data_IF_328507367110
#
_entry.id   IF_328507367110
#
_cell.length_a   1.000
_cell.length_b   1.000
_cell.length_c   1.000
_cell.angle_alpha   90.00
_cell.angle_beta   90.00
_cell.angle_gamma   90.00
#
_symmetry.space_group_name_H-M   'P 1'
#
loop_
_entity.id
_entity.type
_entity.pdbx_description
1 polymer ?
#
# COMPACT_ATOMS: atom_id res chain seq x y z
N UNK A 1 12.56 -25.00 27.77
CA UNK A 1 13.27 -24.44 26.58
C UNK A 1 12.14 -23.36 26.24
N UNK A 2 12.76 -22.31 26.96
CA UNK A 2 12.63 -20.76 26.87
C UNK A 2 13.47 -19.91 25.83
N UNK A 3 12.53 -19.75 24.56
CA UNK A 3 12.77 -18.67 23.40
C UNK A 3 12.14 -17.64 23.49
N UNK A 4 13.10 -16.43 23.57
CA UNK A 4 13.41 -15.27 23.32
C UNK A 4 11.73 -14.65 23.03
N UNK A 5 11.15 -13.87 23.87
CA UNK A 5 10.17 -12.66 23.35
C UNK A 5 11.12 -11.49 23.38
N UNK A 6 11.43 -11.23 22.53
CA UNK A 6 12.40 -10.01 22.79
C UNK A 6 11.12 -8.94 22.39
N UNK A 7 10.35 -7.90 23.68
CA UNK A 7 9.25 -6.67 23.26
C UNK A 7 10.63 -5.56 22.16
N UNK A 8 10.54 -5.57 21.53
CA UNK A 8 11.07 -4.31 20.53
C UNK A 8 10.14 -2.81 21.13
N UNK A 9 10.30 -2.17 21.73
CA UNK A 9 9.88 -1.19 22.13
C UNK A 9 10.51 0.12 21.50
N UNK A 10 9.95 0.81 20.27
CA UNK A 10 10.26 1.81 19.25
C UNK A 10 9.71 2.82 19.96
N UNK A 11 10.44 3.96 20.74
CA UNK A 11 10.26 5.21 20.70
C UNK A 11 10.70 6.21 19.72
N UNK A 12 9.02 6.22 18.84
CA UNK A 12 9.40 7.40 17.64
C UNK A 12 9.62 8.86 18.82
N UNK A 13 10.92 9.43 18.87
CA UNK A 13 10.41 10.86 18.89
C UNK A 13 9.82 11.45 17.80
N UNK A 14 8.58 12.29 17.26
CA UNK A 14 8.19 12.64 17.13
C UNK A 14 8.87 14.13 17.19
N UNK A 15 9.63 14.34 15.85
CA UNK A 15 10.33 16.05 15.71
C UNK A 15 8.67 16.75 15.25
N UNK A 16 8.85 17.81 15.82
CA UNK A 16 8.30 19.58 15.96
C UNK A 16 7.98 19.16 13.79
N UNK A 17 6.16 18.75 13.43
CA UNK A 17 6.66 19.01 11.97
C UNK A 17 6.77 20.40 11.39
N UNK A 18 7.83 20.16 10.81
CA UNK A 18 8.41 21.21 9.75
C UNK A 18 7.28 22.29 9.19
N UNK A 19 7.04 23.43 9.61
CA UNK A 19 5.97 24.34 8.42
C UNK A 19 6.01 23.48 7.26
N UNK A 20 4.96 23.20 6.20
CA UNK A 20 4.69 23.42 5.07
C UNK A 20 5.24 24.42 4.06
N UNK A 21 6.37 24.01 4.28
CA UNK A 21 7.35 25.17 3.13
C UNK A 21 7.81 24.94 1.92
N UNK A 22 6.51 25.49 1.02
CA UNK A 22 6.58 25.57 -0.16
C UNK A 22 7.91 25.44 -1.23
N UNK A 23 8.03 24.38 -1.48
CA UNK A 23 9.44 23.42 -2.32
C UNK A 23 9.99 22.19 -1.70
N UNK A 24 9.24 21.32 -1.27
CA UNK A 24 10.09 20.08 -1.02
C UNK A 24 10.56 19.27 -2.30
N UNK A 25 11.72 20.19 -2.66
CA UNK A 25 13.06 19.30 -3.31
C UNK A 25 14.26 19.21 -2.09
N UNK A 26 14.29 19.12 -1.09
CA UNK A 26 14.83 18.64 -0.21
C UNK A 26 14.42 17.49 1.25
N UNK A 27 13.58 16.73 0.72
CA UNK A 27 13.18 15.40 1.03
C UNK A 27 13.97 13.95 1.72
N UNK A 28 15.01 14.62 0.85
CA UNK A 28 16.31 13.65 0.81
C UNK A 28 17.25 13.33 2.16
N UNK A 29 17.41 14.86 2.69
CA UNK A 29 18.24 15.06 3.81
C UNK A 29 17.42 14.92 5.31
N UNK A 30 16.48 14.55 5.59
CA UNK A 30 15.70 14.04 6.88
C UNK A 30 15.78 12.93 7.77
N UNK A 31 15.39 12.50 8.85
CA UNK A 31 15.89 10.67 9.59
C UNK A 31 15.22 10.38 8.63
N UNK A 32 15.90 8.70 8.27
CA UNK A 32 15.32 7.55 7.72
C UNK A 32 14.38 6.92 8.93
N UNK A 33 13.21 6.69 8.41
CA UNK A 33 12.42 5.75 9.64
C UNK A 33 12.26 4.38 8.97
N UNK A 34 12.64 3.45 9.90
CA UNK A 34 12.02 1.88 9.51
C UNK A 34 10.82 1.36 9.80
N UNK A 35 9.78 1.18 9.35
CA UNK A 35 8.88 0.44 9.83
C UNK A 35 8.56 -0.99 9.58
N UNK A 36 8.50 -1.87 10.66
CA UNK A 36 8.33 -3.05 10.70
C UNK A 36 6.61 -3.53 11.08
N UNK A 37 6.12 -3.52 9.59
CA UNK A 37 4.57 -3.44 9.84
C UNK A 37 3.83 -4.66 8.77
N UNK A 38 2.70 -5.03 9.66
CA UNK A 38 1.82 -6.26 8.74
C UNK A 38 1.03 -5.23 7.65
N UNK A 39 -0.24 -5.50 7.27
CA UNK A 39 -0.83 -5.13 6.30
C UNK A 39 -1.51 -3.71 6.63
N UNK A 40 -2.38 -3.66 7.36
CA UNK A 40 -3.32 -2.85 7.71
C UNK A 40 -3.18 -1.78 8.70
N UNK A 41 -2.08 -2.20 9.89
CA UNK A 41 -2.46 -1.11 10.60
C UNK A 41 -1.26 0.38 10.56
N UNK A 42 -0.44 0.22 9.50
CA UNK A 42 0.28 1.47 9.72
C UNK A 42 -0.54 2.02 7.95
N UNK A 43 -1.44 1.90 7.69
CA UNK A 43 -1.93 2.29 6.28
C UNK A 43 -2.39 4.10 6.36
N UNK A 44 -2.86 4.18 7.97
CA UNK A 44 -3.22 5.52 8.21
C UNK A 44 -2.18 6.48 8.57
N UNK A 45 -1.50 6.12 9.53
CA UNK A 45 0.30 6.78 9.40
C UNK A 45 0.67 6.52 8.63
N UNK A 46 0.72 5.95 7.02
CA UNK A 46 1.72 6.00 5.82
C UNK A 46 1.47 7.11 5.36
N UNK A 47 -0.36 7.71 5.07
CA UNK A 47 -1.20 8.69 4.46
C UNK A 47 -0.84 9.89 5.28
N UNK A 48 -0.38 9.97 6.25
CA UNK A 48 -0.64 11.20 7.01
C UNK A 48 1.09 11.55 6.88
N UNK A 49 1.86 10.50 7.17
CA UNK A 49 3.59 10.64 7.04
C UNK A 49 4.25 11.10 5.24
N UNK A 50 3.28 10.60 4.43
CA UNK A 50 3.91 11.48 3.31
C UNK A 50 3.67 12.36 3.28
N UNK A 51 2.83 13.00 3.95
CA UNK A 51 2.72 14.59 3.78
C UNK A 51 3.81 15.36 4.17
N UNK A 52 4.70 14.53 5.05
CA UNK A 52 5.71 15.19 5.84
C UNK A 52 7.20 14.88 5.63
N UNK A 53 7.43 13.53 5.24
CA UNK A 53 8.56 13.40 4.79
C UNK A 53 8.39 12.09 3.89
N UNK A 54 9.04 11.73 3.01
CA UNK A 54 9.46 10.78 1.60
C UNK A 54 10.58 9.20 2.31
N UNK A 55 11.04 9.97 3.36
CA UNK A 55 12.25 8.95 3.71
C UNK A 55 11.99 7.99 4.71
N UNK A 56 11.16 7.28 4.66
CA UNK A 56 10.34 6.00 4.93
C UNK A 56 10.87 4.78 4.60
N UNK A 57 10.98 3.68 5.16
CA UNK A 57 11.68 2.98 4.85
C UNK A 57 10.53 1.54 5.20
N UNK A 58 9.32 0.77 4.91
CA UNK A 58 8.37 -0.18 5.11
C UNK A 58 8.81 -1.75 4.85
N UNK A 59 9.08 -2.63 5.63
CA UNK A 59 9.35 -3.87 6.10
C UNK A 59 8.01 -4.56 6.26
N UNK A 60 7.55 -4.70 4.95
CA UNK A 60 6.07 -5.45 4.73
C UNK A 60 6.49 -7.12 5.02
N UNK A 61 5.78 -8.36 5.50
CA UNK A 61 5.90 -9.62 6.06
C UNK A 61 4.77 -10.07 5.13
N UNK A 62 5.74 -10.92 3.90
CA UNK A 62 4.92 -11.78 2.92
C UNK A 62 3.85 -12.85 3.32
N UNK A 63 3.38 -13.09 4.56
CA UNK A 63 2.90 -14.02 5.18
C UNK A 63 1.15 -13.50 5.67
N UNK A 64 1.08 -12.46 6.16
CA UNK A 64 -0.21 -11.76 6.75
C UNK A 64 -0.92 -11.59 5.78
N UNK A 65 -1.27 -11.68 4.63
CA UNK A 65 -2.47 -11.53 3.85
C UNK A 65 -3.13 -12.90 3.69
N UNK A 66 -4.11 -12.91 3.98
CA UNK A 66 -5.49 -13.96 4.46
C UNK A 66 -6.32 -13.75 3.07
N UNK A 67 -6.44 -14.59 2.22
CA UNK A 67 -8.19 -13.92 1.65
C UNK A 67 -7.29 -14.19 0.03
N UNK A 68 -7.94 -13.36 -0.91
CA UNK A 68 -7.76 -13.31 -2.20
C UNK A 68 -6.13 -13.38 -2.55
N UNK A 69 -4.80 -12.91 -1.49
CA UNK A 69 -3.77 -13.05 -1.70
C UNK A 69 -3.51 -14.42 -1.57
N UNK A 70 -3.85 -15.29 -0.76
CA UNK A 70 -3.45 -16.36 -0.17
C UNK A 70 -4.17 -17.39 -1.91
N UNK A 71 -5.02 -17.04 -2.39
CA UNK A 71 -5.78 -17.67 -3.56
C UNK A 71 -4.70 -17.65 -4.28
N UNK A 72 -4.08 -16.17 -4.75
CA UNK A 72 -3.23 -16.11 -6.00
C UNK A 72 -1.69 -16.69 -5.72
N UNK A 73 -1.21 -16.65 -3.95
CA UNK A 73 -0.30 -17.11 -4.02
C UNK A 73 0.00 -19.48 -4.43
N UNK A 74 -1.65 -19.44 -4.37
CA UNK A 74 -1.68 -21.27 -3.75
C UNK A 74 -1.86 -21.31 -5.75
N UNK A 75 -2.51 -20.43 -6.81
CA UNK A 75 -2.31 -20.52 -8.06
C UNK A 75 -1.06 -20.03 -8.73
N UNK A 76 -0.36 -19.52 -8.52
CA UNK A 76 1.12 -18.50 -9.08
C UNK A 76 2.38 -18.86 -8.32
N UNK A 77 2.41 -19.59 -6.99
CA UNK A 77 3.63 -19.77 -6.37
C UNK A 77 4.19 -18.34 -6.02
N UNK A 78 3.33 -17.05 -5.88
CA UNK A 78 4.31 -16.10 -5.40
C UNK A 78 3.95 -15.40 -4.11
N UNK A 79 4.83 -14.46 -3.85
CA UNK A 79 4.72 -13.82 -2.33
C UNK A 79 3.24 -13.43 -2.02
N UNK A 80 3.02 -12.85 -0.90
CA UNK A 80 1.88 -12.33 -0.85
C UNK A 80 1.82 -10.90 -1.42
N UNK A 81 0.90 -10.19 -2.05
CA UNK A 81 0.93 -8.75 -2.77
C UNK A 81 0.28 -8.15 -2.16
N UNK A 82 -0.86 -8.86 -1.39
CA UNK A 82 -1.73 -7.84 -0.39
C UNK A 82 -1.28 -6.38 0.23
N UNK A 83 -0.46 -6.94 1.03
CA UNK A 83 -0.29 -6.06 2.07
C UNK A 83 1.21 -4.95 1.28
N UNK A 84 1.80 -5.22 0.47
CA UNK A 84 2.72 -4.74 -0.35
C UNK A 84 1.62 -3.71 -1.27
N UNK A 85 0.31 -3.96 -2.13
CA UNK A 85 -0.45 -3.47 -2.58
C UNK A 85 -1.11 -2.39 -1.42
N UNK A 86 -1.82 -2.68 -0.22
CA UNK A 86 -2.13 -1.40 0.23
C UNK A 86 -1.46 -0.73 1.30
N UNK A 87 0.04 -1.07 1.51
CA UNK A 87 0.90 -0.21 1.46
C UNK A 87 1.41 0.64 0.57
N UNK A 88 1.70 0.30 -0.63
CA UNK A 88 1.85 1.17 -1.85
C UNK A 88 0.78 2.03 -1.88
N UNK A 89 -0.57 1.61 -1.96
CA UNK A 89 -1.60 3.03 -2.29
C UNK A 89 -1.60 3.57 -0.59
N UNK A 90 -1.36 3.14 0.83
CA UNK A 90 -0.95 4.04 1.58
C UNK A 90 -0.46 5.23 1.23
N UNK A 91 1.12 4.83 0.82
CA UNK A 91 2.46 5.67 0.26
C UNK A 91 1.89 6.30 -0.69
N UNK A 92 0.95 6.49 -1.61
CA UNK A 92 0.74 7.25 -3.15
C UNK A 92 0.49 8.91 -2.73
N UNK A 93 1.14 9.76 -2.86
CA UNK A 93 0.70 10.82 -3.21
C UNK A 93 -0.29 11.30 -3.47
N UNK A 94 -1.41 11.80 -3.70
CA UNK A 94 -2.22 11.86 -4.38
C UNK A 94 -2.10 13.31 -4.73
N UNK A 95 -1.71 13.58 -4.76
CA UNK A 95 -1.61 15.16 -5.04
C UNK A 95 -1.22 14.97 -6.90
N UNK A 96 -0.35 14.05 -6.93
CA UNK A 96 0.12 13.93 -8.32
C UNK A 96 -1.09 13.53 -8.82
N UNK A 97 -0.96 14.20 -10.50
CA UNK A 97 -2.51 13.56 -11.46
C UNK A 97 -2.01 12.11 -11.66
N UNK A 98 -3.02 12.08 -12.15
CA UNK A 98 -2.86 10.66 -12.22
C UNK A 98 -3.09 9.33 -11.30
N UNK A 99 -1.52 9.65 -10.39
CA UNK A 99 -2.30 9.01 -8.99
C UNK A 99 -3.22 8.39 -8.39
N UNK A 100 -4.12 9.20 -8.20
CA UNK A 100 -5.27 8.82 -7.89
C UNK A 100 -6.68 7.69 -8.81
N UNK A 101 -6.00 8.08 -9.50
CA UNK A 101 -6.98 6.90 -10.32
C UNK A 101 -6.16 5.65 -10.52
N UNK A 102 -4.60 5.59 -10.59
CA UNK A 102 -3.83 4.23 -10.09
C UNK A 102 -4.15 3.79 -9.01
N UNK A 103 -4.48 4.75 -8.20
CA UNK A 103 -4.84 4.09 -6.47
C UNK A 103 -6.26 3.41 -6.70
N UNK A 104 -7.27 3.87 -7.40
CA UNK A 104 -8.55 3.30 -7.36
C UNK A 104 -8.59 2.09 -8.33
N UNK A 105 -7.77 1.94 -9.40
CA UNK A 105 -7.30 0.38 -9.97
C UNK A 105 -6.88 -0.20 -9.15
N UNK A 106 -5.98 -0.07 -8.25
CA UNK A 106 -4.81 -0.72 -7.16
C UNK A 106 -5.90 -1.02 -6.29
N UNK A 107 -6.92 -0.24 -5.70
CA UNK A 107 -7.48 -0.69 -4.84
C UNK A 107 -9.40 -1.14 -5.27
N UNK A 108 -9.37 -1.75 -6.25
CA UNK A 108 -10.49 -2.35 -6.86
C UNK A 108 -10.41 -3.63 -6.52
N UNK A 109 -11.43 -4.01 -6.19
CA UNK A 109 -11.84 -5.55 -6.22
C UNK A 109 -13.49 -6.18 -6.72
N UNK A 110 -13.04 -7.34 -7.16
CA UNK A 110 -14.23 -7.70 -8.26
C UNK A 110 -15.44 -8.03 -7.09
N UNK A 111 -16.41 -8.01 -7.24
CA UNK A 111 -17.62 -8.42 -6.70
C UNK A 111 -17.71 -9.65 -5.86
N UNK A 112 -18.03 -10.49 -4.96
CA UNK A 112 -17.89 -11.90 -4.85
C UNK A 112 -19.32 -12.43 -5.34
N UNK A 113 -20.55 -11.75 -5.59
CA UNK A 113 -21.65 -12.09 -6.11
C UNK A 113 -21.57 -11.62 -7.75
N UNK A 114 -21.87 -12.80 -8.73
CA UNK A 114 -21.96 -12.67 -10.24
C UNK A 114 -21.56 -13.86 -10.98
N UNK A 115 -21.75 -13.63 -11.93
CA UNK A 115 -21.56 -14.69 -13.25
C UNK A 115 -20.05 -14.66 -13.45
N UNK A 116 -19.43 -15.74 -14.02
CA UNK A 116 -18.12 -16.44 -14.13
C UNK A 116 -17.71 -15.03 -15.83
N UNK A 117 -18.85 -15.56 -16.49
CA UNK A 117 -18.88 -14.54 -17.47
C UNK A 117 -18.55 -13.04 -17.90
N UNK A 118 -19.73 -12.37 -16.93
CA UNK A 118 -19.43 -10.43 -16.76
C UNK A 118 -18.58 -10.55 -15.74
N UNK A 119 -18.07 -11.49 -15.10
CA UNK A 119 -16.64 -10.56 -14.33
C UNK A 119 -15.28 -11.23 -15.22
N UNK A 120 -15.58 -11.96 -16.12
CA UNK A 120 -14.01 -12.02 -17.05
C UNK A 120 -14.13 -10.98 -18.29
N UNK A 121 -15.60 -10.94 -18.82
CA UNK A 121 -15.93 -9.50 -19.48
C UNK A 121 -15.12 -8.44 -19.23
N UNK A 122 -15.26 -8.44 -17.48
CA UNK A 122 -15.45 -7.20 -17.09
C UNK A 122 -13.75 -6.85 -17.06
N UNK A 123 -13.03 -8.05 -16.26
CA UNK A 123 -11.79 -8.07 -17.05
C UNK A 123 -11.38 -7.26 -18.11
N UNK A 124 -11.65 -8.33 -18.96
CA UNK A 124 -11.28 -7.84 -20.48
C UNK A 124 -10.77 -6.10 -20.70
N UNK A 125 -12.14 -5.66 -20.30
CA UNK A 125 -12.23 -4.63 -20.54
C UNK A 125 -11.85 -3.61 -19.70
N UNK A 126 -11.19 -4.02 -18.36
CA UNK A 126 -10.09 -3.27 -18.29
C UNK A 126 -8.65 -3.44 -18.17
N UNK A 127 -8.15 -4.04 -18.95
CA UNK A 127 -7.17 -4.87 -20.03
C UNK A 127 -7.01 -3.92 -20.70
N UNK A 128 -7.85 -3.49 -21.72
CA UNK A 128 -8.22 -3.36 -23.21
C UNK A 128 -8.51 -1.87 -22.69
N UNK A 129 -8.59 -1.32 -21.54
CA UNK A 129 -8.31 0.42 -21.42
C UNK A 129 -9.96 0.80 -21.60
N UNK A 130 -11.01 -0.23 -21.86
CA UNK A 130 -12.44 0.49 -21.68
C UNK A 130 -13.33 0.10 -20.70
N UNK A 131 -13.19 0.05 -19.65
CA UNK A 131 -13.47 0.01 -18.38
C UNK A 131 -13.67 1.32 -17.84
N UNK A 132 -14.68 2.08 -17.17
CA UNK A 132 -14.57 3.19 -16.17
C UNK A 132 -13.55 3.21 -15.32
N UNK A 133 -13.00 2.24 -14.40
CA UNK A 133 -11.71 2.26 -14.18
C UNK A 133 -10.42 2.81 -14.72
N UNK A 134 -10.55 2.87 -15.38
CA UNK A 134 -9.21 3.35 -16.74
C UNK A 134 -9.28 3.94 -17.71
N UNK A 135 -10.37 4.54 -18.08
CA UNK A 135 -10.83 5.31 -19.56
C UNK A 135 -10.82 7.17 -18.97
N UNK A 136 -10.52 7.37 -17.42
CA UNK A 136 -10.36 9.07 -17.01
C UNK A 136 -9.18 9.68 -17.64
#
# INVERSE_FOLDING_TARGET
>A
MEAYREKFSCSVQVLDPPRPTQGCREAASGPRILFFSGGTALSRLSQTLIRYTHNSIHLVTPFDSGGSSAKLRQAFHMPSVGDIRNRLIALADRSIPGIPEVCQLFAFRFPRTGTLGDLRARLERIVWGNDPLVTR
#
